data_IF_626065860378
#
_entry.id   IF_626065860378
#
_cell.length_a   1.000
_cell.length_b   1.000
_cell.length_c   1.000
_cell.angle_alpha   90.00
_cell.angle_beta   90.00
_cell.angle_gamma   90.00
#
_symmetry.space_group_name_H-M   'P 1'
#
loop_
_entity.id
_entity.type
_entity.pdbx_description
1 polymer ?
#
# COMPACT_ATOMS: atom_id res chain seq x y z
N UNK A 1 -23.34 -9.51 6.67
CA UNK A 1 -22.54 -8.17 6.29
C UNK A 1 -21.05 -8.83 7.21
N UNK A 2 -20.22 -7.90 6.91
CA UNK A 2 -18.49 -8.81 7.56
C UNK A 2 -18.18 -8.11 8.59
N UNK A 3 -17.83 -8.81 9.06
CA UNK A 3 -17.81 -8.69 10.25
C UNK A 3 -16.14 -7.62 11.02
N UNK A 4 -15.39 -8.23 9.93
CA UNK A 4 -14.31 -7.23 10.09
C UNK A 4 -13.89 -6.99 8.35
N UNK A 5 -13.34 -5.73 8.13
CA UNK A 5 -12.93 -4.64 7.52
C UNK A 5 -11.53 -4.12 7.34
N UNK A 6 -11.36 -4.42 6.14
CA UNK A 6 -10.09 -3.70 5.36
C UNK A 6 -10.66 -2.97 4.56
N UNK A 7 -10.00 -1.75 4.55
CA UNK A 7 -9.68 -0.16 3.42
C UNK A 7 -8.25 -0.03 2.92
N UNK A 8 -7.73 -0.32 1.33
CA UNK A 8 -7.23 -0.32 1.20
C UNK A 8 -7.12 0.65 -0.24
N UNK A 9 -5.50 1.29 -0.03
CA UNK A 9 -5.44 2.46 -0.98
C UNK A 9 -4.52 1.54 -2.21
N UNK A 10 -5.08 1.84 -3.27
CA UNK A 10 -4.37 1.31 -4.26
C UNK A 10 -5.22 -0.31 -5.00
N UNK A 11 -6.34 -0.27 -4.26
CA UNK A 11 -6.94 -1.58 -4.37
C UNK A 11 -7.14 -2.21 -6.03
N UNK A 12 -7.05 -1.72 -7.01
CA UNK A 12 -7.53 -2.17 -8.06
C UNK A 12 -6.05 -3.12 -9.18
N UNK A 13 -4.99 -2.87 -8.81
CA UNK A 13 -3.76 -3.68 -8.93
C UNK A 13 -2.82 -4.31 -8.02
N UNK A 14 -1.79 -5.32 -8.65
CA UNK A 14 -0.68 -5.22 -7.86
C UNK A 14 -0.47 -5.91 -6.31
N UNK A 15 0.00 -5.26 -5.46
CA UNK A 15 -0.26 -6.10 -3.49
C UNK A 15 -1.55 -5.25 -3.29
N UNK A 16 -2.54 -4.25 -3.79
CA UNK A 16 -3.69 -3.83 -3.40
C UNK A 16 -4.37 -4.65 -3.59
N UNK A 17 -4.65 -5.00 -4.97
CA UNK A 17 -5.62 -6.40 -5.47
C UNK A 17 -5.28 -7.67 -4.95
N UNK A 18 -4.22 -8.13 -4.39
CA UNK A 18 -4.26 -9.11 -4.18
C UNK A 18 -4.36 -9.39 -2.97
N UNK A 19 -3.64 -8.45 -2.20
CA UNK A 19 -4.13 -8.56 -0.64
C UNK A 19 -6.12 -8.25 -0.42
N UNK A 20 -6.43 -7.46 -1.03
CA UNK A 20 -7.91 -7.43 -1.06
C UNK A 20 -8.33 -8.55 -1.35
N UNK A 21 -8.55 -9.19 -2.19
CA UNK A 21 -8.85 -10.78 -2.63
C UNK A 21 -8.48 -11.71 -1.01
N UNK A 22 -6.97 -11.46 -0.83
CA UNK A 22 -6.54 -12.62 0.17
C UNK A 22 -7.60 -11.91 1.55
N UNK A 23 -7.43 -11.45 1.67
CA UNK A 23 -8.03 -10.27 2.97
C UNK A 23 -9.64 -10.94 2.80
N UNK A 24 -9.94 -10.83 1.34
CA UNK A 24 -11.53 -11.57 1.74
C UNK A 24 -11.36 -12.96 2.11
N UNK A 25 -10.82 -13.65 1.56
CA UNK A 25 -10.74 -15.06 1.93
C UNK A 25 -10.85 -15.78 3.15
N UNK A 26 -9.70 -14.72 4.00
CA UNK A 26 -9.47 -14.03 5.75
C UNK A 26 -10.83 -13.88 6.42
N UNK A 27 -12.03 -13.81 5.78
CA UNK A 27 -13.09 -13.17 6.19
C UNK A 27 -13.50 -11.38 6.65
N UNK A 28 -12.27 -10.46 5.29
CA UNK A 28 -12.91 -8.93 5.61
C UNK A 28 -13.27 -8.53 4.82
N UNK A 29 -14.82 -7.77 4.88
CA UNK A 29 -15.01 -7.01 3.76
C UNK A 29 -13.95 -6.10 3.20
N UNK A 30 -14.34 -5.36 2.54
CA UNK A 30 -13.16 -4.47 1.73
C UNK A 30 -14.06 -3.01 1.20
N UNK A 31 -13.09 -2.21 2.05
CA UNK A 31 -13.22 -0.59 0.99
C UNK A 31 -11.98 -0.74 0.45
N UNK A 32 -12.43 -0.53 -1.17
CA UNK A 32 -11.24 0.11 -2.15
C UNK A 32 -11.04 1.22 -2.12
N UNK A 33 -10.15 1.47 -2.18
CA UNK A 33 -9.58 3.35 -3.18
C UNK A 33 -8.98 2.97 -4.21
N UNK A 34 -9.38 3.37 -4.89
CA UNK A 34 -7.93 3.12 -6.58
C UNK A 34 -8.30 4.65 -7.53
N UNK A 35 -7.72 5.02 -8.52
CA UNK A 35 -7.51 6.13 -8.99
C UNK A 35 -7.51 5.33 -10.70
N UNK A 36 -8.66 4.73 -11.26
CA UNK A 36 -8.32 4.44 -12.37
C UNK A 36 -9.47 4.94 -14.13
N UNK A 37 -8.77 4.85 -14.85
CA UNK A 37 -9.39 5.94 -16.53
C UNK A 37 -10.03 4.59 -16.36
N UNK A 38 -10.99 5.14 -17.86
CA UNK A 38 -11.83 4.58 -18.09
C UNK A 38 -11.17 2.77 -18.80
N UNK A 39 -10.34 2.52 -18.97
CA UNK A 39 -9.05 1.72 -19.56
C UNK A 39 -9.11 0.96 -18.70
N UNK A 40 -8.70 1.52 -17.41
CA UNK A 40 -8.30 0.47 -16.13
C UNK A 40 -9.07 0.02 -15.17
N UNK A 41 -10.20 0.46 -15.58
CA UNK A 41 -11.86 0.39 -14.50
C UNK A 41 -12.22 -0.38 -14.45
N UNK A 42 -11.73 -1.82 -15.69
CA UNK A 42 -12.51 -3.02 -15.26
C UNK A 42 -11.83 -3.78 -14.35
N UNK A 43 -10.05 -3.35 -14.19
CA UNK A 43 -9.07 -4.44 -12.91
C UNK A 43 -10.20 -3.96 -11.89
N UNK A 44 -10.10 -2.96 -11.38
CA UNK A 44 -11.27 -2.71 -9.90
C UNK A 44 -12.21 -2.91 -9.62
N UNK A 45 -13.32 -3.37 -11.17
CA UNK A 45 -14.12 -4.37 -11.13
C UNK A 45 -13.76 -5.60 -10.75
N UNK A 46 -13.27 -6.06 -11.73
CA UNK A 46 -12.54 -7.80 -10.85
C UNK A 46 -12.40 -8.38 -10.32
N UNK A 47 -11.01 -6.97 -8.98
CA UNK A 47 -10.92 -7.14 -7.80
C UNK A 47 -11.79 -7.22 -7.03
N UNK A 48 -13.55 -6.69 -7.08
CA UNK A 48 -14.57 -5.91 -6.28
C UNK A 48 -15.25 -7.63 -6.06
N UNK A 49 -15.68 -7.86 -7.79
CA UNK A 49 -16.17 -9.13 -8.08
C UNK A 49 -15.61 -10.15 -6.97
N UNK A 50 -14.53 -10.16 -7.27
CA UNK A 50 -13.73 -11.42 -6.58
C UNK A 50 -13.74 -11.28 -4.96
N UNK A 51 -13.76 -10.39 -4.37
CA UNK A 51 -14.29 -9.93 -2.74
C UNK A 51 -15.73 -10.50 -2.40
N UNK A 52 -16.65 -10.31 -3.66
CA UNK A 52 -18.20 -10.49 -4.06
C UNK A 52 -17.83 -12.22 -3.42
N UNK A 53 -17.36 -12.66 -4.63
CA UNK A 53 -17.21 -14.13 -4.55
C UNK A 53 -16.50 -14.79 -3.36
N UNK A 54 -15.87 -14.04 -3.19
CA UNK A 54 -15.59 -14.89 -1.04
C UNK A 54 -16.60 -14.82 -0.36
N UNK A 55 -17.53 -14.14 -0.82
CA UNK A 55 -18.87 -13.82 0.29
C UNK A 55 -18.88 -12.93 1.54
N UNK A 56 -17.63 -11.65 0.60
CA UNK A 56 -17.68 -10.42 1.68
C UNK A 56 -17.89 -9.20 0.45
N UNK A 57 -18.43 -8.59 1.61
CA UNK A 57 -18.63 -7.01 1.27
C UNK A 57 -17.76 -6.66 0.78
N UNK A 58 -17.84 -6.02 -0.37
CA UNK A 58 -16.81 -5.18 -1.24
C UNK A 58 -17.88 -3.52 -1.70
N UNK A 59 -17.00 -2.32 -1.12
CA UNK A 59 -17.07 -1.55 -1.83
C UNK A 59 -15.62 -0.40 -2.07
N UNK A 60 -15.98 0.09 -3.24
CA UNK A 60 -14.67 0.25 -3.71
C UNK A 60 -15.34 2.08 -4.06
N UNK A 61 -14.12 2.96 -4.34
CA UNK A 61 -13.95 4.22 -4.38
C UNK A 61 -13.12 4.71 -5.63
N UNK A 62 -13.70 5.06 -7.19
CA UNK A 62 -12.61 5.83 -7.89
C UNK A 62 -12.33 6.89 -7.70
N UNK A 63 -11.77 7.31 -6.67
CA UNK A 63 -10.80 8.91 -6.18
C UNK A 63 -9.18 8.72 -6.33
N UNK A 64 -9.19 10.00 -6.36
CA UNK A 64 -7.24 10.47 -5.87
C UNK A 64 -7.15 10.42 -4.48
N UNK A 65 -6.19 9.31 -3.81
CA UNK A 65 -6.40 9.33 -2.02
C UNK A 65 -5.68 9.87 -1.47
N UNK A 66 -4.95 11.46 -2.50
CA UNK A 66 -4.22 12.09 -1.85
C UNK A 66 -4.97 13.63 -2.17
N UNK A 67 -6.46 13.48 -2.48
CA UNK A 67 -7.74 14.50 -2.33
C UNK A 67 -8.06 14.64 -0.71
N UNK A 68 -8.00 15.57 -0.40
CA UNK A 68 -8.77 15.71 1.56
C UNK A 68 -10.29 15.71 0.94
N UNK A 69 -10.88 16.41 0.53
CA UNK A 69 -12.29 16.37 0.41
C UNK A 69 -12.73 14.84 0.37
N UNK A 70 -11.86 14.73 -0.98
CA UNK A 70 -12.48 12.56 -1.27
C UNK A 70 -12.33 11.68 0.03
N UNK A 71 -11.23 12.17 0.34
CA UNK A 71 -10.63 11.25 1.68
C UNK A 71 -12.13 11.18 2.50
N UNK A 72 -12.20 12.45 3.10
CA UNK A 72 -13.16 13.10 4.17
C UNK A 72 -14.53 11.89 3.29
N UNK A 73 -14.81 12.52 2.69
CA UNK A 73 -15.92 12.04 1.37
C UNK A 73 -15.93 10.30 1.72
N UNK A 74 -15.16 9.69 1.71
CA UNK A 74 -14.57 8.34 1.79
C UNK A 74 -15.01 8.00 2.80
N UNK A 75 -13.97 8.30 4.18
CA UNK A 75 -14.42 7.73 5.30
C UNK A 75 -15.34 8.24 5.83
N UNK A 76 -16.56 8.75 5.62
CA UNK A 76 -17.77 9.14 6.27
C UNK A 76 -18.56 7.84 5.46
N UNK A 77 -18.79 7.60 4.35
CA UNK A 77 -19.37 6.13 3.90
C UNK A 77 -18.98 5.41 4.59
N UNK A 78 -17.00 5.09 4.91
CA UNK A 78 -16.50 3.99 5.55
C UNK A 78 -17.46 4.04 7.13
N UNK A 79 -17.65 5.09 7.66
CA UNK A 79 -18.13 4.98 8.92
C UNK A 79 -19.34 4.69 9.22
N UNK A 80 -20.59 4.85 8.13
CA UNK A 80 -21.55 4.81 7.98
C UNK A 80 -22.21 3.34 7.77
N UNK A 81 -20.87 2.37 6.91
CA UNK A 81 -21.17 1.45 6.54
C UNK A 81 -20.67 0.16 7.50
N UNK A 82 -19.53 0.52 8.53
CA UNK A 82 -19.27 -0.23 9.47
C UNK A 82 -19.78 -0.04 10.94
N UNK A 83 -21.01 1.26 10.79
CA UNK A 83 -21.92 1.37 12.34
C UNK A 83 -21.24 1.87 13.62
N UNK A 84 -22.16 1.94 14.04
CA UNK A 84 -21.82 2.41 15.51
C UNK A 84 -21.00 0.97 16.44
N UNK A 85 -20.02 1.62 16.86
CA UNK A 85 -18.77 0.75 17.20
C UNK A 85 -18.00 0.12 16.49
N UNK A 86 -18.02 -0.14 15.47
CA UNK A 86 -17.11 -0.46 14.45
C UNK A 86 -15.89 -0.17 14.02
N UNK A 87 -14.96 -0.73 13.58
CA UNK A 87 -13.83 0.07 12.81
C UNK A 87 -13.27 -0.79 12.32
N UNK A 88 -11.98 -0.57 11.14
CA UNK A 88 -11.55 -0.69 10.18
C UNK A 88 -10.30 -2.14 10.83
N UNK A 89 -10.30 -2.87 10.28
CA UNK A 89 -9.32 -3.69 11.09
C UNK A 89 -7.93 -3.76 10.43
N UNK A 90 -8.15 -3.39 9.15
CA UNK A 90 -6.58 -3.29 8.13
C UNK A 90 -6.75 -2.04 7.13
N UNK A 91 -5.60 -1.39 7.32
CA UNK A 91 -5.35 -0.42 6.41
C UNK A 91 -4.64 -0.14 5.98
N UNK A 92 -4.11 -0.68 4.08
CA UNK A 92 -3.14 -0.99 3.82
C UNK A 92 -2.92 -0.03 2.82
N UNK A 93 -1.63 1.00 2.55
CA UNK A 93 -1.07 2.12 2.09
C UNK A 93 -0.41 1.52 0.78
N UNK A 94 -1.01 1.05 -0.30
CA UNK A 94 -0.49 0.86 -1.28
C UNK A 94 -0.18 1.26 -2.79
N UNK A 95 -0.26 2.93 -2.50
CA UNK A 95 0.12 4.16 -3.42
C UNK A 95 1.41 3.91 -4.39
N UNK A 96 1.50 3.43 -5.55
CA UNK A 96 2.63 3.92 -6.00
C UNK A 96 2.49 4.81 -7.44
N UNK A 97 2.42 6.14 -7.38
CA UNK A 97 2.23 7.30 -8.53
C UNK A 97 2.83 7.99 -7.94
N UNK A 98 4.53 7.85 -8.44
CA UNK A 98 5.16 9.01 -8.09
C UNK A 98 6.37 9.53 -9.74
N UNK A 99 6.75 10.56 -9.80
CA UNK A 99 7.36 10.94 -10.90
C UNK A 99 8.79 10.01 -11.02
N UNK A 100 9.39 9.19 -12.42
CA UNK A 100 10.32 8.43 -12.70
C UNK A 100 11.42 9.49 -13.60
N UNK A 101 12.10 10.57 -13.05
CA UNK A 101 13.40 11.48 -13.56
C UNK A 101 13.93 11.86 -12.74
N UNK A 102 15.41 11.71 -13.31
CA UNK A 102 16.38 12.17 -12.53
C UNK A 102 16.38 13.78 -12.07
N UNK A 103 17.65 13.62 -10.78
CA UNK A 103 17.58 14.94 -10.00
C UNK A 103 17.96 16.15 -10.71
N UNK A 104 19.33 15.70 -11.97
CA UNK A 104 20.22 16.33 -12.37
C UNK A 104 20.09 15.87 -13.70
N UNK A 105 20.06 17.36 -14.69
CA UNK A 105 20.17 17.04 -16.01
C UNK A 105 20.03 18.29 -16.93
N UNK A 106 20.33 18.66 -17.98
CA UNK A 106 20.98 19.91 -18.43
C UNK A 106 19.56 20.72 -19.07
N UNK A 107 18.35 19.66 -19.81
CA UNK A 107 16.82 19.92 -20.17
C UNK A 107 16.26 19.83 -18.85
N UNK A 108 15.84 21.11 -18.60
CA UNK A 108 15.19 21.07 -17.16
C UNK A 108 13.52 20.58 -17.56
N UNK A 109 13.14 19.93 -18.66
CA UNK A 109 12.00 19.25 -18.95
C UNK A 109 12.71 17.68 -18.57
N UNK A 110 13.58 17.29 -18.51
CA UNK A 110 13.99 15.85 -18.72
C UNK A 110 14.66 15.85 -17.36
N UNK A 111 14.22 16.93 -16.27
CA UNK A 111 14.41 16.40 -14.31
C UNK A 111 13.35 16.69 -13.40
N UNK A 112 13.27 16.54 -12.55
CA UNK A 112 12.17 16.54 -11.85
C UNK A 112 12.28 18.03 -11.47
N UNK A 113 10.76 18.40 -11.85
CA UNK A 113 10.70 19.73 -11.17
C UNK A 113 10.13 19.43 -9.23
N UNK A 114 9.86 20.94 -8.37
CA UNK A 114 9.62 20.84 -7.29
C UNK A 114 8.10 20.13 -7.49
N UNK A 115 7.56 20.57 -8.00
CA UNK A 115 5.67 20.25 -8.12
C UNK A 115 5.53 18.48 -8.32
N UNK A 116 6.16 17.82 -9.10
CA UNK A 116 6.70 16.59 -9.24
C UNK A 116 7.35 15.82 -7.72
N UNK A 117 8.38 16.53 -7.46
CA UNK A 117 8.92 16.05 -6.08
C UNK A 117 7.41 15.90 -5.00
N UNK A 118 6.97 17.19 -4.74
CA UNK A 118 5.83 17.56 -3.62
C UNK A 118 5.00 16.26 -4.16
N UNK A 119 4.28 15.96 -4.97
CA UNK A 119 3.37 15.13 -5.74
C UNK A 119 3.49 14.42 -5.36
N UNK A 120 5.17 13.41 -5.38
CA UNK A 120 5.17 11.99 -5.47
C UNK A 120 5.16 11.96 -3.47
N UNK A 121 5.54 12.48 -3.06
CA UNK A 121 5.62 12.68 -1.60
C UNK A 121 4.72 12.66 -0.92
N UNK A 122 3.46 13.71 -1.35
CA UNK A 122 2.01 13.85 -1.07
C UNK A 122 1.71 12.18 -1.11
N UNK A 123 1.30 11.56 -2.41
CA UNK A 123 0.80 10.52 -2.39
C UNK A 123 1.30 9.22 -2.15
N UNK A 124 2.52 9.52 -1.97
CA UNK A 124 3.34 7.65 -2.02
C UNK A 124 3.88 7.82 -0.73
N UNK A 125 3.86 9.19 0.01
CA UNK A 125 4.11 8.95 2.06
C UNK A 125 3.19 9.69 2.76
N UNK A 126 3.05 10.85 2.24
CA UNK A 126 2.36 11.71 3.58
C UNK A 126 0.55 12.05 3.64
N UNK A 127 -0.13 11.23 2.55
CA UNK A 127 -1.02 10.38 2.61
C UNK A 127 -1.70 9.63 3.64
N UNK A 128 -0.52 8.73 3.92
CA UNK A 128 -0.49 7.41 5.30
C UNK A 128 -1.29 8.05 6.11
N UNK A 129 -0.19 9.44 6.53
CA UNK A 129 -0.06 9.95 7.60
C UNK A 129 -1.93 10.75 7.64
N UNK A 130 -2.19 11.46 6.97
CA UNK A 130 -3.71 11.62 6.27
C UNK A 130 -4.57 10.88 6.92
N UNK A 131 -4.68 9.28 6.15
CA UNK A 131 -6.16 8.93 6.09
C UNK A 131 -5.82 8.22 7.80
N UNK A 132 -4.58 7.92 8.02
CA UNK A 132 -4.64 7.35 9.62
C UNK A 132 -4.95 8.84 10.19
N UNK A 133 -4.59 9.78 10.43
CA UNK A 133 -5.30 10.84 11.57
C UNK A 133 -7.12 10.69 11.00
N UNK A 134 -6.99 11.03 10.20
CA UNK A 134 -8.73 11.42 10.02
C UNK A 134 -9.72 9.84 10.06
N UNK A 135 -8.71 8.80 10.14
CA UNK A 135 -9.53 7.56 10.47
C UNK A 135 -9.57 7.55 12.32
N UNK A 136 -8.88 7.68 13.01
CA UNK A 136 -7.83 8.31 14.19
C UNK A 136 -9.25 8.96 14.77
N UNK A 137 -9.82 10.62 14.01
CA UNK A 137 -10.44 11.25 14.84
C UNK A 137 -12.23 10.95 14.51
N UNK A 138 -12.14 9.61 13.49
CA UNK A 138 -13.81 9.62 13.24
C UNK A 138 -13.74 7.79 14.21
N UNK A 139 -12.79 7.83 15.09
CA UNK A 139 -12.77 6.47 15.68
C UNK A 139 -12.86 5.27 14.90
N UNK A 140 -12.48 5.17 13.64
CA UNK A 140 -12.37 4.34 12.82
C UNK A 140 -11.29 3.26 13.07
N UNK A 141 -10.27 3.73 13.80
CA UNK A 141 -9.24 2.72 14.52
C UNK A 141 -9.34 1.89 15.65
N UNK A 142 -9.37 1.26 15.84
CA UNK A 142 -9.46 0.50 17.06
C UNK A 142 -8.59 -0.58 17.55
N UNK A 143 -8.62 -1.45 18.67
CA UNK A 143 -7.79 -2.23 19.33
C UNK A 143 -7.73 -3.39 18.15
N UNK A 144 -6.43 -3.57 17.86
CA UNK A 144 -6.31 -5.00 17.14
C UNK A 144 -6.20 -4.25 15.65
N UNK A 145 -6.16 -2.75 15.25
CA UNK A 145 -6.17 -2.66 13.62
C UNK A 145 -4.78 -2.28 13.31
N UNK A 146 -4.44 -3.04 12.11
CA UNK A 146 -2.93 -2.83 11.73
C UNK A 146 -3.40 -1.89 10.54
N UNK A 147 -2.15 -0.94 10.60
CA UNK A 147 -1.52 -0.36 9.43
C UNK A 147 -0.44 -1.07 8.89
N UNK A 148 -0.94 -1.30 7.44
CA UNK A 148 0.50 -1.68 6.45
C UNK A 148 0.76 -0.79 5.66
N UNK A 149 2.18 -0.45 5.13
CA UNK A 149 2.30 0.38 3.78
C UNK A 149 3.29 -0.19 2.97
N UNK A 150 2.65 -0.23 1.85
CA UNK A 150 4.08 -1.08 0.61
C UNK A 150 5.28 -0.38 0.69
N UNK A 151 6.74 -0.71 1.16
CA UNK A 151 7.78 0.15 0.79
C UNK A 151 8.49 -0.64 -0.30
N UNK A 152 9.97 -0.46 -0.76
CA UNK A 152 10.25 -0.94 -1.46
C UNK A 152 12.38 -0.96 -1.12
N UNK A 153 13.24 -2.26 -1.71
CA UNK A 153 14.39 -1.80 -1.36
C UNK A 153 14.66 -0.30 -1.76
N UNK A 154 14.09 0.17 -2.59
CA UNK A 154 14.81 1.20 -3.12
C UNK A 154 14.67 2.41 -2.24
N UNK A 155 14.16 2.45 -1.64
CA UNK A 155 14.51 3.33 -0.09
C UNK A 155 15.82 3.80 0.49
N UNK A 156 16.46 2.98 0.63
CA UNK A 156 17.67 2.83 0.77
C UNK A 156 18.75 2.34 -0.17
N UNK A 157 18.44 1.46 -1.49
CA UNK A 157 19.03 1.74 -2.80
C UNK A 157 19.06 2.49 -4.18
N UNK A 158 19.92 2.94 -4.73
CA UNK A 158 20.10 3.89 -5.40
C UNK A 158 19.22 2.82 -6.99
N UNK A 159 18.20 3.67 -7.14
CA UNK A 159 17.94 2.95 -8.85
C UNK A 159 17.53 4.14 -9.42
N UNK A 160 18.19 3.89 -11.10
CA UNK A 160 17.86 5.31 -12.08
C UNK A 160 16.36 5.63 -12.59
N UNK A 161 16.75 7.35 -11.98
CA UNK A 161 15.12 7.99 -12.45
C UNK A 161 14.11 7.92 -11.38
N UNK A 162 14.49 6.91 -9.91
CA UNK A 162 13.74 6.64 -9.00
C UNK A 162 13.95 7.46 -7.66
N UNK A 163 14.82 8.73 -7.54
CA UNK A 163 15.16 9.42 -6.64
C UNK A 163 14.09 9.83 -6.04
N UNK A 164 12.94 10.47 -6.36
CA UNK A 164 11.79 10.98 -6.13
C UNK A 164 11.13 9.83 -5.20
N UNK A 165 10.82 8.75 -5.78
CA UNK A 165 10.06 7.51 -5.18
C UNK A 165 10.72 7.11 -3.80
N UNK A 166 12.26 7.01 -4.17
CA UNK A 166 12.84 6.61 -3.16
C UNK A 166 12.95 7.33 -1.94
N UNK A 167 12.83 8.71 -2.22
CA UNK A 167 12.45 10.05 -1.36
C UNK A 167 11.27 9.48 -0.22
N UNK A 168 10.43 9.06 -1.19
CA UNK A 168 9.00 8.89 -0.27
C UNK A 168 8.73 7.08 0.25
N UNK A 169 9.24 6.52 -0.42
CA UNK A 169 9.62 5.36 0.96
C UNK A 169 10.69 5.67 1.86
N UNK A 170 11.40 6.24 1.73
CA UNK A 170 12.09 6.31 3.02
C UNK A 170 10.95 7.19 4.27
N UNK A 171 10.68 7.94 3.44
CA UNK A 171 9.41 8.97 4.21
C UNK A 171 8.71 8.44 4.56
N UNK A 172 8.14 7.39 3.78
CA UNK A 172 7.03 6.64 4.48
C UNK A 172 7.29 5.74 5.70
N UNK A 173 8.84 4.65 5.50
CA UNK A 173 8.94 4.06 6.96
C UNK A 173 8.95 4.79 8.20
N UNK A 174 9.53 5.90 7.71
CA UNK A 174 9.51 7.25 8.77
C UNK A 174 7.95 7.12 9.50
N UNK A 175 7.33 7.44 8.70
CA UNK A 175 5.87 7.90 9.18
C UNK A 175 5.71 6.75 9.79
N UNK A 176 5.37 5.29 9.35
CA UNK A 176 5.73 4.07 10.06
C UNK A 176 5.52 3.92 11.31
N UNK A 177 6.90 4.66 11.71
CA UNK A 177 7.41 4.32 13.39
C UNK A 177 6.86 4.84 13.93
N UNK A 178 6.26 6.71 13.32
CA UNK A 178 6.13 7.55 13.93
C UNK A 178 4.34 7.35 14.38
N UNK A 179 3.95 6.86 13.44
CA UNK A 179 2.39 6.16 13.41
C UNK A 179 2.65 5.23 14.46
N UNK A 180 3.25 3.70 14.67
CA UNK A 180 3.33 2.98 15.92
C UNK A 180 3.94 3.62 17.25
N UNK A 181 4.39 4.38 17.19
CA UNK A 181 4.60 5.08 18.80
C UNK A 181 3.09 6.25 18.94
N UNK A 182 2.37 6.75 17.85
CA UNK A 182 1.80 7.51 18.37
C UNK A 182 0.38 6.93 18.97
N UNK A 183 0.26 5.43 17.91
CA UNK A 183 -1.44 4.88 17.51
C UNK A 183 -1.38 3.74 19.21
N UNK A 184 -0.32 3.31 19.77
CA UNK A 184 0.02 2.23 20.75
C UNK A 184 -1.13 2.38 21.95
N UNK A 185 -1.17 3.58 22.39
CA UNK A 185 -2.27 3.78 22.95
C UNK A 185 -3.88 3.09 23.12
N UNK A 186 -4.27 3.22 21.08
CA UNK A 186 -5.17 2.76 20.81
C UNK A 186 -5.16 1.60 20.61
N UNK A 187 -3.51 0.67 20.54
CA UNK A 187 -3.90 -0.94 20.46
C UNK A 187 -3.51 -0.88 18.92
N UNK A 188 -3.51 -0.44 18.01
CA UNK A 188 -3.19 -0.27 16.42
C UNK A 188 -1.42 -0.31 16.63
N UNK A 189 -1.58 -1.05 15.68
CA UNK A 189 -0.08 -1.60 15.08
C UNK A 189 0.03 -1.30 14.08
N UNK A 190 1.22 -0.58 13.39
CA UNK A 190 2.36 0.01 12.00
C UNK A 190 3.26 -0.51 11.81
N UNK A 191 3.40 -1.19 10.25
CA UNK A 191 4.45 -1.60 9.67
C UNK A 191 4.71 -1.82 8.66
N UNK A 192 5.60 -1.50 7.81
CA UNK A 192 6.13 -1.38 6.41
C UNK A 192 6.13 -3.03 5.84
N UNK A 193 6.25 -2.66 4.84
CA UNK A 193 6.23 -4.33 3.72
C UNK A 193 7.15 -3.85 2.88
N UNK A 194 8.03 -4.62 2.81
CA UNK A 194 8.93 -4.48 1.66
C UNK A 194 9.11 -5.83 0.84
N UNK A 195 8.22 -5.99 -0.73
CA UNK A 195 8.34 -6.69 -1.47
C UNK A 195 10.07 -6.75 -1.93
N UNK A 196 10.05 -8.35 -2.53
CA UNK A 196 10.74 -8.22 -3.36
C UNK A 196 10.65 -7.20 -5.12
N UNK A 197 11.13 -7.07 -5.97
CA UNK A 197 10.70 -7.00 -7.19
C UNK A 197 9.86 -7.79 -7.43
N UNK A 198 8.81 -7.08 -8.27
CA UNK A 198 7.43 -7.96 -8.18
C UNK A 198 6.85 -7.16 -9.73
N UNK A 199 6.66 -8.55 -10.66
CA UNK A 199 5.65 -7.51 -11.91
C UNK A 199 4.39 -7.24 -11.54
N UNK A 200 4.07 -6.02 -11.54
CA UNK A 200 3.07 -4.92 -11.00
C UNK A 200 3.31 -3.75 -12.42
N UNK A 201 2.26 -3.34 -12.50
CA UNK A 201 2.02 -2.53 -13.23
C UNK A 201 2.68 -0.75 -13.07
N UNK A 202 3.14 -0.98 -11.74
CA UNK A 202 4.60 0.08 -11.23
C UNK A 202 5.63 -0.25 -11.92
N UNK A 203 6.03 -1.44 -11.42
CA UNK A 203 7.37 -2.03 -11.81
C UNK A 203 7.96 -1.68 -13.48
N UNK A 204 6.43 -1.81 -14.30
CA UNK A 204 6.85 -1.94 -15.79
C UNK A 204 7.14 -0.01 -16.24
N UNK A 205 6.61 0.63 -15.23
CA UNK A 205 6.79 1.97 -15.35
C UNK A 205 8.38 2.24 -15.25
N UNK A 206 9.29 1.65 -14.35
CA UNK A 206 10.38 1.97 -14.07
C UNK A 206 11.09 2.12 -15.39
N UNK A 207 12.21 3.10 -15.42
CA UNK A 207 13.15 2.58 -16.56
C UNK A 207 14.08 1.26 -16.41
N UNK A 208 14.04 0.63 -17.21
CA UNK A 208 15.08 -1.14 -16.68
C UNK A 208 13.98 -1.72 -16.36
N UNK A 209 12.31 -1.48 -16.02
CA UNK A 209 12.13 -2.32 -15.08
C UNK A 209 12.03 -3.99 -15.28
N UNK A 210 11.67 -4.33 -16.58
CA UNK A 210 12.01 -5.82 -16.78
C UNK A 210 13.10 -6.16 -16.71
N UNK A 211 14.51 -5.50 -16.78
CA UNK A 211 15.88 -6.04 -16.72
C UNK A 211 15.81 -6.28 -14.98
N UNK A 212 15.52 -5.43 -14.37
CA UNK A 212 14.98 -5.62 -12.54
C UNK A 212 14.80 -6.62 -12.27
N UNK A 213 13.34 -7.12 -12.74
CA UNK A 213 12.77 -7.94 -12.49
C UNK A 213 13.68 -9.47 -13.01
N UNK A 214 14.03 -9.87 -14.05
CA UNK A 214 14.90 -10.78 -14.60
C UNK A 214 16.23 -10.66 -13.30
N UNK A 215 16.76 -10.10 -13.47
CA UNK A 215 17.90 -9.69 -12.53
C UNK A 215 17.76 -9.92 -10.76
N UNK A 216 16.09 -9.57 -10.35
CA UNK A 216 15.45 -10.31 -9.18
C UNK A 216 15.39 -11.66 -8.96
N UNK A 217 14.70 -12.50 -10.34
CA UNK A 217 14.94 -14.03 -10.17
C UNK A 217 16.08 -14.37 -10.00
N UNK A 218 17.17 -14.15 -10.53
CA UNK A 218 18.54 -14.90 -11.06
C UNK A 218 19.15 -14.42 -9.81
N UNK A 219 19.06 -13.58 -8.74
CA UNK A 219 19.77 -13.40 -7.98
C UNK A 219 18.53 -13.74 -6.28
N UNK A 220 17.28 -14.43 -6.55
CA UNK A 220 16.51 -14.89 -5.59
C UNK A 220 17.36 -16.30 -5.23
N UNK A 221 17.63 -16.68 -3.97
CA UNK A 221 17.98 -18.30 -3.70
C UNK A 221 16.19 -18.97 -3.67
N UNK A 222 15.15 -18.10 -3.67
CA UNK A 222 14.11 -19.16 -4.30
C UNK A 222 14.14 -19.75 -5.86
N UNK A 223 14.90 -19.05 -7.15
CA UNK A 223 14.85 -19.24 -7.89
C UNK A 223 13.83 -18.92 -9.02
N UNK A 224 12.81 -17.77 -8.16
CA UNK A 224 11.71 -16.90 -8.78
C UNK A 224 11.42 -15.39 -8.32
N UNK A 225 11.00 -14.71 -8.80
CA UNK A 225 10.32 -13.43 -8.48
C UNK A 225 9.40 -13.52 -6.85
N UNK A 226 9.64 -12.64 -6.33
CA UNK A 226 8.08 -12.60 -5.56
C UNK A 226 6.95 -11.84 -6.13
N UNK A 227 5.96 -12.63 -5.83
CA UNK A 227 4.66 -12.38 -6.27
C UNK A 227 3.68 -11.88 -5.56
N UNK A 228 2.83 -10.63 -6.34
CA UNK A 228 1.57 -10.03 -5.77
C UNK A 228 0.51 -11.22 -4.08
N UNK A 229 0.73 -12.21 -4.64
CA UNK A 229 -0.15 -13.04 -3.71
C UNK A 229 0.81 -13.47 -2.57
N UNK A 230 2.27 -13.77 -2.89
CA UNK A 230 3.59 -13.91 -1.54
C UNK A 230 3.01 -13.22 -0.54
N UNK A 231 3.35 -11.64 -0.72
CA UNK A 231 2.34 -10.49 0.02
C UNK A 231 1.42 -10.29 0.26
N UNK A 232 0.84 -10.66 -0.43
CA UNK A 232 -1.18 -10.93 0.15
C UNK A 232 -0.84 -11.33 1.37
N UNK A 233 -0.70 -13.16 1.13
CA UNK A 233 -0.37 -14.06 1.93
C UNK A 233 0.33 -13.32 3.40
N UNK A 234 1.20 -13.19 3.03
CA UNK A 234 2.01 -12.10 4.35
C UNK A 234 1.21 -11.34 5.10
N UNK A 235 0.63 -10.39 4.43
CA UNK A 235 -0.06 -9.61 5.10
C UNK A 235 -1.36 -10.08 5.73
N UNK A 236 -1.77 -11.04 5.08
CA UNK A 236 -2.93 -11.63 5.64
C UNK A 236 -3.24 -12.39 7.39
N UNK A 237 -1.73 -13.05 7.11
CA UNK A 237 -1.41 -13.67 8.51
C UNK A 237 -0.98 -12.13 9.85
N UNK A 238 0.08 -11.51 8.92
CA UNK A 238 0.05 -10.54 9.61
C UNK A 238 -0.70 -9.95 10.22
N UNK A 239 -2.05 -10.05 10.08
CA UNK A 239 -3.34 -9.09 10.36
C UNK A 239 -4.09 -10.28 11.50
N UNK A 240 -3.40 -11.13 11.86
CA UNK A 240 -4.00 -11.71 12.99
C UNK A 240 -3.59 -11.69 14.24
N UNK A 241 -4.68 -11.16 14.98
CA UNK A 241 -4.38 -10.56 16.21
C UNK A 241 -3.33 -11.06 16.99
N UNK A 242 -3.12 -12.37 17.48
CA UNK A 242 -1.90 -12.84 17.67
C UNK A 242 -0.53 -12.15 17.89
N UNK A 243 -0.44 -11.43 16.53
CA UNK A 243 1.01 -10.62 15.85
C UNK A 243 0.82 -9.19 16.40
N UNK A 244 -0.63 -8.80 17.35
CA UNK A 244 -0.17 -7.26 17.72
C UNK A 244 0.88 -6.76 17.75
N UNK A 245 2.32 -7.46 18.52
CA UNK A 245 3.39 -7.48 19.22
C UNK A 245 4.37 -6.72 18.19
N UNK A 246 4.00 -6.73 17.21
CA UNK A 246 4.94 -6.14 15.92
C UNK A 246 4.41 -5.18 15.50
N UNK A 247 5.47 -3.97 15.97
CA UNK A 247 5.08 -2.77 15.10
C UNK A 247 6.25 -1.77 14.58
N UNK A 248 5.98 -0.67 14.27
CA UNK A 248 7.17 -0.04 13.58
C UNK A 248 8.19 -0.64 13.03
N UNK A 249 8.03 -1.96 12.28
CA UNK A 249 9.23 -2.81 11.53
C UNK A 249 9.07 -2.80 9.87
N UNK A 250 10.47 -2.68 9.61
CA UNK A 250 10.42 -2.51 7.72
C UNK A 250 10.37 -4.36 7.89
N UNK A 251 9.16 -5.09 7.41
CA UNK A 251 9.47 -6.51 7.11
C UNK A 251 9.36 -6.95 5.94
N UNK A 252 10.64 -7.85 5.55
CA UNK A 252 11.08 -8.27 4.07
C UNK A 252 9.81 -9.38 3.92
N UNK A 253 9.25 -9.20 2.65
CA UNK A 253 8.76 -10.30 2.18
C UNK A 253 9.17 -10.56 0.28
N UNK A 254 10.02 -11.22 0.45
CA UNK A 254 11.40 -10.73 -1.14
C UNK A 254 11.84 -12.70 -0.98
N UNK A 255 11.65 -13.61 -0.43
CA UNK A 255 12.04 -14.85 -1.06
C UNK A 255 13.33 -14.84 -0.69
N UNK A 256 13.98 -13.81 0.04
CA UNK A 256 15.53 -13.28 0.74
C UNK A 256 16.10 -12.89 -0.49
N UNK A 257 15.94 -12.46 -1.70
CA UNK A 257 16.35 -11.13 -2.72
C UNK A 257 17.33 -10.25 -1.97
N UNK A 258 17.01 -9.57 -1.07
CA UNK A 258 17.63 -8.47 -0.22
C UNK A 258 19.39 -9.33 0.01
N UNK A 259 19.29 -10.23 0.72
CA UNK A 259 20.00 -11.09 1.25
C UNK A 259 21.40 -11.17 0.16
N UNK A 260 21.04 -11.77 -1.01
CA UNK A 260 22.04 -11.91 -1.76
C UNK A 260 22.72 -10.98 -2.55
N UNK A 261 23.69 -11.08 -2.83
CA UNK A 261 24.89 -9.89 -3.85
C UNK A 261 24.12 -9.42 -5.29
#
# INVERSE_FOLDING_TARGET
MSSKWALVLGASSGFGAATSIELSKAGYGVFGVHFDLRSTLPNAVRVQDEVKANGQDAVFFNINAADPEKRAATLDAVRERVGEGGYVHVLLHSLAFGTLLPFIGDDPKARISQKQMDMTLDVMAHSLVYWAQDMAVRRLLGRNSRIFAMTSSGSTRVIEAYGAVSAAKAALESHIRQLAFELAPLGVTANAIRAGVTDTPALRRIPGGPELHQRAMERNPSGRATTPEDVAKAIAVLSDERLYWMTGNVIGVDGGEELSA
#
